data_IF_658692552270
#
_entry.id   IF_658692552270
#
_cell.length_a   1.000
_cell.length_b   1.000
_cell.length_c   1.000
_cell.angle_alpha   90.00
_cell.angle_beta   90.00
_cell.angle_gamma   90.00
#
_symmetry.space_group_name_H-M   'P 1'
#
loop_
_entity.id
_entity.type
_entity.pdbx_description
1 polymer ?
#
# COMPACT_ATOMS: atom_id res chain seq x y z
N UNK A 1 -0.16 -6.00 -6.66
CA UNK A 1 -1.40 -6.34 -7.23
C UNK A 1 -1.47 -6.79 -8.92
N UNK A 2 -1.93 -8.09 -9.36
CA UNK A 2 -1.34 -7.63 -10.71
C UNK A 2 -1.64 -9.17 -10.99
N UNK A 3 -2.38 -9.33 -11.93
CA UNK A 3 -2.63 -10.33 -12.85
C UNK A 3 -1.79 -10.63 -14.43
N UNK A 4 -0.73 -9.38 -14.61
CA UNK A 4 -0.26 -9.70 -15.70
C UNK A 4 1.66 -9.29 -15.21
N UNK A 5 2.01 -9.09 -14.16
CA UNK A 5 2.94 -8.60 -13.48
C UNK A 5 4.22 -9.63 -13.30
N UNK A 6 5.32 -9.70 -13.44
CA UNK A 6 6.22 -10.57 -12.81
C UNK A 6 7.57 -10.07 -12.02
N UNK A 7 7.98 -10.42 -11.46
CA UNK A 7 9.43 -10.19 -10.81
C UNK A 7 10.53 -8.97 -11.52
N UNK A 8 9.99 -9.12 -13.05
CA UNK A 8 11.20 -8.57 -13.65
C UNK A 8 10.95 -7.47 -14.17
N UNK A 9 9.40 -6.97 -14.19
CA UNK A 9 8.89 -6.21 -14.79
C UNK A 9 7.60 -5.32 -13.73
N UNK A 10 7.89 -5.55 -12.61
CA UNK A 10 7.20 -5.21 -11.45
C UNK A 10 8.13 -3.54 -11.17
N UNK A 11 7.73 -2.78 -12.10
CA UNK A 11 8.47 -1.37 -11.76
C UNK A 11 8.20 -0.77 -10.38
N UNK A 12 7.30 -0.51 -10.29
CA UNK A 12 6.21 0.09 -8.91
C UNK A 12 6.76 -1.06 -7.79
N UNK A 13 7.01 -2.13 -7.54
CA UNK A 13 7.59 -2.77 -6.40
C UNK A 13 8.75 -2.47 -6.48
N UNK A 14 9.85 -2.74 -7.64
CA UNK A 14 10.92 -2.09 -7.17
C UNK A 14 10.74 -1.19 -6.69
N UNK A 15 10.82 -0.21 -7.14
CA UNK A 15 10.63 1.45 -6.85
C UNK A 15 10.66 1.58 -5.38
N UNK A 16 9.42 0.87 -4.88
CA UNK A 16 9.02 0.59 -3.39
C UNK A 16 10.42 0.19 -2.44
N UNK A 17 11.03 -0.90 -2.93
CA UNK A 17 11.92 -1.59 -2.16
C UNK A 17 13.43 -0.71 -2.14
N UNK A 18 13.18 -0.18 -2.95
CA UNK A 18 14.90 0.88 -3.31
C UNK A 18 14.61 1.38 -2.55
N UNK A 19 13.39 2.43 -2.39
CA UNK A 19 13.13 3.90 -1.60
C UNK A 19 12.94 3.53 -0.10
N UNK A 20 12.18 2.43 0.33
CA UNK A 20 12.32 1.60 1.70
C UNK A 20 13.75 1.63 2.38
N UNK A 21 14.25 0.96 1.20
CA UNK A 21 15.74 0.40 1.89
C UNK A 21 16.93 2.37 1.66
N UNK A 22 16.88 3.20 1.34
CA UNK A 22 17.74 4.40 1.12
C UNK A 22 16.91 4.95 2.15
N UNK A 23 16.00 4.67 2.66
CA UNK A 23 15.21 5.26 4.40
C UNK A 23 16.08 4.44 5.54
N UNK A 24 16.55 3.46 5.10
CA UNK A 24 16.91 2.77 6.52
C UNK A 24 15.90 1.74 6.50
N UNK A 25 14.72 1.51 6.22
CA UNK A 25 13.82 -0.26 6.29
C UNK A 25 14.12 -1.23 5.68
N UNK A 26 13.91 -2.42 6.09
CA UNK A 26 14.46 -3.24 5.74
C UNK A 26 12.60 -4.11 5.14
N UNK A 27 12.85 -4.78 3.79
CA UNK A 27 11.53 -5.28 3.28
C UNK A 27 12.05 -6.68 3.54
N UNK A 28 11.35 -7.11 4.30
CA UNK A 28 11.32 -8.76 4.96
C UNK A 28 10.08 -9.42 4.07
N UNK A 29 9.50 -9.46 3.27
CA UNK A 29 8.57 -9.96 2.03
C UNK A 29 8.52 -9.32 1.22
N UNK A 30 8.22 -9.91 -0.11
CA UNK A 30 7.90 -9.26 -1.31
C UNK A 30 7.22 -10.55 -1.72
N UNK A 31 5.95 -10.50 -2.55
CA UNK A 31 4.97 -11.06 -3.28
C UNK A 31 4.32 -9.93 -4.45
N UNK A 32 4.55 -10.94 -5.87
CA UNK A 32 2.99 -10.60 -6.73
C UNK A 32 2.03 -11.75 -6.63
N UNK A 33 1.16 -11.02 -6.09
CA UNK A 33 -0.43 -11.38 -5.90
C UNK A 33 -1.37 -11.39 -6.88
N UNK A 34 -2.14 -11.89 -7.85
CA UNK A 34 -3.15 -11.69 -8.45
C UNK A 34 -4.91 -11.03 -7.61
N UNK A 35 -5.05 -9.73 -8.43
CA UNK A 35 -6.35 -8.97 -8.05
C UNK A 35 -7.39 -9.99 -7.32
N UNK A 36 -7.21 -11.31 -6.57
CA UNK A 36 -8.40 -11.29 -6.21
C UNK A 36 -8.70 -11.54 -4.78
N UNK A 37 -9.68 -11.38 -4.33
CA UNK A 37 -10.27 -11.41 -2.75
C UNK A 37 -9.19 -12.54 -1.70
N UNK A 38 -9.81 -13.62 -2.46
CA UNK A 38 -8.68 -15.14 -1.68
C UNK A 38 -7.21 -14.91 -1.49
N UNK A 39 -6.66 -14.43 -2.64
CA UNK A 39 -4.99 -14.48 -2.99
C UNK A 39 -4.82 -13.35 -2.04
N UNK A 40 -5.47 -12.20 -1.86
CA UNK A 40 -4.43 -10.57 -1.01
C UNK A 40 -5.00 -11.60 0.44
N UNK A 41 -6.25 -11.98 0.91
CA UNK A 41 -6.49 -12.38 2.56
C UNK A 41 -5.36 -13.01 2.58
N UNK A 42 -5.00 -14.28 1.53
CA UNK A 42 -4.02 -15.10 1.85
C UNK A 42 -2.84 -14.64 1.83
N UNK A 43 -2.07 -13.88 1.24
CA UNK A 43 -0.82 -13.54 1.49
C UNK A 43 -0.68 -12.80 2.97
N UNK A 44 -1.84 -11.73 3.00
CA UNK A 44 -1.62 -10.90 4.37
C UNK A 44 -1.85 -12.10 5.03
N UNK A 45 -2.63 -12.68 6.13
CA UNK A 45 -2.70 -13.78 6.64
C UNK A 45 -1.13 -14.36 6.68
N UNK A 46 -0.15 -14.54 5.83
CA UNK A 46 1.10 -15.06 5.92
C UNK A 46 2.25 -13.88 6.14
N UNK A 47 1.91 -12.87 5.60
CA UNK A 47 2.68 -11.86 5.82
C UNK A 47 2.79 -11.51 7.55
N UNK A 48 1.29 -11.19 7.84
CA UNK A 48 1.06 -10.65 8.75
C UNK A 48 1.23 -11.36 10.52
N UNK A 49 2.03 -12.64 10.13
CA UNK A 49 1.86 -14.05 10.90
C UNK A 49 3.86 -13.41 11.35
N UNK A 50 4.49 -12.88 10.35
CA UNK A 50 5.77 -12.76 10.80
C UNK A 50 5.95 -11.36 11.86
N UNK A 51 6.55 -11.80 12.62
CA UNK A 51 7.18 -10.83 13.88
C UNK A 51 7.81 -9.67 13.51
N UNK A 52 8.17 -9.65 12.63
CA UNK A 52 9.59 -8.68 12.10
C UNK A 52 8.76 -8.01 10.73
N UNK A 53 7.51 -8.01 10.47
CA UNK A 53 6.38 -7.04 9.66
C UNK A 53 5.67 -6.14 10.73
N UNK A 54 5.97 -4.93 10.26
CA UNK A 54 5.63 -4.04 10.80
C UNK A 54 4.48 -3.08 10.12
N UNK A 55 5.29 -3.10 9.14
CA UNK A 55 3.97 -2.43 7.66
C UNK A 55 4.05 -3.64 6.47
N UNK A 56 3.16 -3.02 5.78
CA UNK A 56 2.45 -3.78 4.63
C UNK A 56 2.02 -3.08 3.47
N UNK A 57 2.66 -3.17 2.71
CA UNK A 57 2.32 -1.67 1.25
C UNK A 57 1.83 -2.96 0.17
N UNK A 58 0.90 -2.53 0.01
CA UNK A 58 -0.19 -3.13 -1.32
C UNK A 58 0.36 -1.78 -2.45
N UNK A 59 0.45 -2.46 -3.96
CA UNK A 59 0.13 -1.87 -4.82
C UNK A 59 -0.37 -2.08 -5.88
N UNK A 60 -1.45 -1.51 -6.55
CA UNK A 60 -2.38 -1.70 -7.51
C UNK A 60 -3.70 -2.19 -6.93
N UNK A 61 -4.62 -2.29 -7.70
CA UNK A 61 -6.25 -3.01 -7.81
C UNK A 61 -6.81 -2.02 -6.91
N UNK A 62 -6.54 -0.84 -6.27
CA UNK A 62 -7.20 0.47 -5.91
C UNK A 62 -8.40 1.27 -7.21
N UNK A 63 -7.98 1.12 -8.45
CA UNK A 63 -9.33 1.86 -9.22
C UNK A 63 -10.76 1.48 -8.85
N UNK A 64 -12.08 2.03 -10.04
CA UNK A 64 -12.78 1.22 -10.08
C UNK A 64 -13.24 0.50 -11.07
N UNK A 65 -12.37 0.19 -11.89
CA UNK A 65 -12.55 -1.30 -12.62
C UNK A 65 -13.18 -2.66 -12.19
N UNK A 66 -13.98 -3.03 -12.47
CA UNK A 66 -14.16 -4.50 -11.96
C UNK A 66 -13.68 -5.92 -11.58
N UNK A 67 -11.99 -5.39 -12.21
CA UNK A 67 -11.14 -6.39 -11.46
C UNK A 67 -10.54 -5.74 -10.77
N UNK A 68 -10.76 -4.33 -10.16
CA UNK A 68 -9.85 -3.54 -8.97
C UNK A 68 -10.33 -4.51 -7.72
N UNK A 69 -9.84 -5.23 -6.91
CA UNK A 69 -10.45 -6.02 -6.11
C UNK A 69 -9.59 -5.51 -4.23
N UNK A 70 -8.19 -4.91 -4.83
CA UNK A 70 -7.47 -5.03 -3.13
C UNK A 70 -8.24 -3.21 -2.70
N UNK A 71 -8.60 -2.63 -2.81
CA UNK A 71 -9.59 -1.78 -2.13
C UNK A 71 -10.60 -2.06 -1.06
N UNK A 72 -11.33 -2.76 -1.73
CA UNK A 72 -12.63 -3.70 -0.96
C UNK A 72 -11.70 -4.59 0.69
N UNK A 73 -11.11 -5.05 -0.04
CA UNK A 73 -10.41 -6.39 0.39
C UNK A 73 -9.78 -5.68 1.73
N UNK A 74 -8.15 -4.59 1.26
CA UNK A 74 -7.79 -4.06 2.08
C UNK A 74 -8.73 -3.20 3.26
N UNK A 75 -9.56 -2.07 2.95
CA UNK A 75 -10.39 -1.55 3.48
C UNK A 75 -11.68 -2.58 4.43
N UNK A 76 -12.07 -3.05 4.23
CA UNK A 76 -12.79 -4.32 5.11
C UNK A 76 -12.08 -4.97 6.37
N UNK A 77 -10.73 -5.33 5.80
CA UNK A 77 -10.06 -5.87 6.91
C UNK A 77 -9.03 -4.58 7.98
N UNK A 78 -9.25 -3.42 7.77
CA UNK A 78 -8.55 -2.79 9.00
C UNK A 78 -9.59 -2.26 9.99
N UNK A 79 -8.81 -2.58 11.32
CA UNK A 79 -9.14 -2.47 12.40
C UNK A 79 -9.46 -1.22 12.68
N UNK A 80 -8.86 -0.31 12.17
CA UNK A 80 -8.89 1.39 12.08
C UNK A 80 -8.35 1.61 11.28
N UNK A 81 -9.07 3.16 10.26
CA UNK A 81 -9.04 3.49 9.01
C UNK A 81 -8.42 4.80 9.30
N UNK A 82 -7.00 5.22 8.31
CA UNK A 82 -6.69 6.14 8.52
C UNK A 82 -7.06 7.29 7.31
N UNK A 83 -8.39 7.81 7.54
CA UNK A 83 -8.58 9.07 5.84
C UNK A 83 -7.92 9.92 5.65
N UNK A 84 -7.58 10.16 6.50
CA UNK A 84 -6.22 11.22 6.21
C UNK A 84 -4.99 11.22 4.85
N UNK A 85 -4.67 9.76 4.79
CA UNK A 85 -4.10 9.38 4.05
C UNK A 85 -4.19 9.09 2.63
N UNK A 86 -5.47 8.65 2.24
CA UNK A 86 -6.46 8.81 1.03
C UNK A 86 -7.04 10.28 0.57
N UNK A 87 -6.84 11.03 1.49
CA UNK A 87 -7.26 12.46 1.65
C UNK A 87 -6.37 13.20 0.62
N UNK A 88 -5.03 13.19 1.54
CA UNK A 88 -4.14 13.93 1.27
C UNK A 88 -3.22 13.65 0.11
N UNK A 89 -3.23 12.28 -0.14
CA UNK A 89 -2.78 11.55 -1.65
C UNK A 89 -3.63 11.85 -2.64
N UNK A 90 -4.83 12.09 -2.62
CA UNK A 90 -5.53 12.47 -3.32
C UNK A 90 -5.75 13.92 -4.05
N UNK A 91 -5.47 14.74 -2.78
CA UNK A 91 -4.97 16.33 -2.89
C UNK A 91 -3.99 16.21 -3.70
N UNK A 92 -2.71 15.70 -3.42
CA UNK A 92 -1.91 15.82 -4.27
C UNK A 92 -1.99 14.92 -5.43
N UNK A 93 -2.41 14.29 -5.87
CA UNK A 93 -2.59 13.48 -6.81
C UNK A 93 -3.10 14.29 -8.23
N UNK A 94 -4.34 15.22 -7.34
CA UNK A 94 -4.64 16.06 -8.04
C UNK A 94 -3.76 17.39 -8.74
N UNK A 95 -3.03 17.74 -7.89
CA UNK A 95 -1.77 19.11 -8.67
C UNK A 95 -1.18 17.94 -9.66
N UNK A 96 -1.04 16.78 -9.60
CA UNK A 96 -0.27 16.42 -11.03
C UNK A 96 -1.22 15.66 -12.17
N UNK A 97 -2.10 15.09 -12.20
CA UNK A 97 -3.16 14.68 -13.07
C UNK A 97 -4.67 15.00 -12.90
N UNK A 98 -4.85 16.08 -12.28
CA UNK A 98 -6.14 16.65 -12.08
C UNK A 98 -7.20 15.76 -11.97
N UNK A 99 -8.93 15.91 -12.55
CA UNK A 99 -9.51 15.16 -11.82
C UNK A 99 -9.72 13.92 -11.57
N UNK A 100 -8.47 13.11 -13.02
CA UNK A 100 -8.62 11.57 -13.07
C UNK A 100 -8.14 11.31 -11.02
N UNK A 101 -7.68 11.72 -10.32
CA UNK A 101 -6.98 11.52 -8.80
C UNK A 101 -8.46 11.20 -8.27
N UNK A 102 -9.70 11.79 -8.62
CA UNK A 102 -10.91 11.27 -7.82
C UNK A 102 -11.36 9.62 -8.10
N UNK A 103 -10.22 8.98 -9.12
CA UNK A 103 -11.01 7.82 -9.17
C UNK A 103 -10.21 6.87 -8.38
N UNK A 104 -8.72 6.87 -7.77
CA UNK A 104 -7.85 6.61 -6.88
C UNK A 104 -8.71 6.33 -5.33
N UNK A 105 -9.07 5.00 -5.32
CA UNK A 105 -9.30 4.82 -3.91
C UNK A 105 -8.17 4.28 -2.65
N UNK A 106 -6.71 4.74 -3.01
CA UNK A 106 -6.17 4.26 -1.80
C UNK A 106 -6.63 4.73 -0.14
N UNK A 107 -6.11 3.67 0.29
CA UNK A 107 -6.61 3.64 1.95
C UNK A 107 -5.09 3.25 3.29
N UNK A 108 -5.47 3.74 3.63
CA UNK A 108 -4.34 2.57 4.66
C UNK A 108 -5.64 3.02 5.97
N UNK A 109 -4.37 2.14 7.41
CA UNK A 109 -4.85 1.66 8.74
C UNK A 109 -4.14 1.09 9.10
N UNK A 110 -4.61 0.54 10.70
CA UNK A 110 -4.03 -0.58 11.32
C UNK A 110 -4.66 -2.17 10.99
N UNK A 111 -4.05 -2.81 11.18
CA UNK A 111 -4.40 -4.30 10.94
C UNK A 111 -3.56 -5.32 11.59
N UNK A 112 -4.10 -5.82 12.64
CA UNK A 112 -3.24 -7.38 13.14
C UNK A 112 -2.15 -6.41 14.69
N UNK A 113 -1.77 -5.05 14.62
CA UNK A 113 -0.93 -4.06 15.33
C UNK A 113 0.14 -3.68 14.22
N UNK A 114 -0.43 -3.88 12.68
CA UNK A 114 0.37 -3.39 11.51
C UNK A 114 0.21 -2.27 10.97
N UNK A 115 0.80 -1.48 10.08
CA UNK A 115 0.34 -1.00 9.36
C UNK A 115 -0.23 -1.07 8.16
N UNK A 116 -1.25 -0.88 7.86
CA UNK A 116 -1.51 -1.38 6.13
C UNK A 116 -2.17 -0.28 5.08
N UNK A 117 -1.10 -0.25 3.82
CA UNK A 117 -1.61 0.62 3.30
C UNK A 117 -1.75 0.06 1.53
N UNK A 118 -2.52 0.74 0.76
CA UNK A 118 -3.29 0.35 -0.46
C UNK A 118 -3.13 1.14 -1.51
N UNK A 119 -2.24 1.51 -2.15
CA UNK A 119 -1.58 2.25 -3.03
C UNK A 119 -1.74 1.57 -4.42
N UNK A 120 -2.13 2.86 -5.92
CA UNK A 120 -2.26 2.67 -7.19
C UNK A 120 -0.85 1.90 -7.66
N UNK A 121 -1.32 1.20 -8.50
CA UNK A 121 -0.24 0.79 -9.15
C UNK A 121 0.59 0.80 -10.35
N UNK A 122 0.44 2.68 -10.49
CA UNK A 122 1.39 3.19 -11.43
C UNK A 122 2.40 3.90 -10.50
N UNK A 123 4.03 3.70 -11.22
CA UNK A 123 5.09 4.30 -11.13
C UNK A 123 4.87 5.82 -10.32
N UNK A 124 4.79 6.66 -10.79
CA UNK A 124 3.70 7.66 -10.63
C UNK A 124 3.33 8.05 -9.25
N UNK A 125 2.21 7.26 -8.88
CA UNK A 125 1.46 7.16 -8.07
C UNK A 125 2.41 7.10 -6.48
N UNK A 126 2.90 5.17 -7.02
CA UNK A 126 3.60 4.89 -5.90
C UNK A 126 5.03 5.92 -5.30
N UNK A 127 5.17 6.52 -6.24
CA UNK A 127 6.34 7.57 -6.43
C UNK A 127 6.02 9.00 -5.35
N UNK A 128 4.88 9.46 -5.67
CA UNK A 128 3.98 10.49 -4.67
C UNK A 128 3.52 10.16 -3.64
N UNK A 129 3.43 8.40 -2.80
CA UNK A 129 2.78 7.97 -2.43
C UNK A 129 3.57 7.80 -1.07
N UNK A 130 5.03 7.26 -1.53
CA UNK A 130 6.39 6.94 -0.90
C UNK A 130 7.33 8.30 -0.37
N UNK A 131 7.77 8.98 -1.77
CA UNK A 131 7.74 10.64 -1.13
C UNK A 131 7.52 11.68 0.08
N UNK A 132 5.96 12.06 -0.28
CA UNK A 132 4.99 12.42 0.11
C UNK A 132 4.64 12.51 1.39
N UNK A 133 4.08 11.14 1.73
CA UNK A 133 2.92 10.34 3.23
C UNK A 133 4.04 9.39 3.93
N UNK A 134 4.15 7.87 2.45
CA UNK A 134 4.56 7.09 3.72
C UNK A 134 6.26 7.19 4.46
N UNK A 135 7.05 7.46 3.84
CA UNK A 135 8.37 7.25 4.25
C UNK A 135 8.56 8.52 5.09
N UNK A 136 8.17 10.00 5.11
CA UNK A 136 8.12 10.74 5.94
C UNK A 136 7.43 10.18 7.41
N UNK A 137 6.13 9.28 7.45
CA UNK A 137 5.66 9.02 8.73
C UNK A 137 5.79 7.78 8.96
N UNK A 138 6.51 6.72 8.18
CA UNK A 138 6.39 5.64 8.27
C UNK A 138 6.82 4.69 9.72
N UNK A 139 7.79 5.72 10.37
CA UNK A 139 8.15 5.40 11.77
C UNK A 139 7.83 6.14 12.57
N UNK A 140 6.77 6.88 12.36
CA UNK A 140 6.16 7.48 13.77
C UNK A 140 4.54 6.57 13.31
N UNK A 141 4.62 6.12 12.25
CA UNK A 141 3.10 5.12 11.90
C UNK A 141 3.44 3.79 12.89
N UNK A 142 4.52 3.30 12.59
CA UNK A 142 4.77 1.74 13.59
C UNK A 142 4.94 2.41 14.99
N UNK A 143 5.27 3.59 15.36
CA UNK A 143 5.87 3.89 16.77
C UNK A 143 4.57 4.05 17.48
N UNK A 144 3.26 4.63 17.09
CA UNK A 144 2.71 4.75 17.39
C UNK A 144 1.27 3.34 17.43
N UNK A 145 1.27 2.81 16.78
CA UNK A 145 0.82 1.33 16.92
C UNK A 145 1.55 0.29 17.98
N UNK A 146 2.66 0.26 18.14
CA UNK A 146 3.03 -0.36 19.33
C UNK A 146 2.50 -0.39 20.68
N UNK A 147 2.28 -1.48 21.19
CA UNK A 147 1.70 -1.51 23.21
C UNK A 147 3.28 -0.02 23.81
N UNK A 148 2.48 0.05 24.39
CA UNK A 148 3.31 0.61 25.32
C UNK A 148 3.33 -0.57 26.73
#
# INVERSE_FOLDING_TARGET
MSDTRTQDNDKSGQLIKEKLAEAGHEVVHYAIVKDTARQIKGELAIVCEKKSCQAVILNGGTGISPRDNTFEVVNGMLDKRLPGFGEIFRYLSFKEIGSAAMMSRTTAGTYRGRILMALPGSTAAVRLAMDELILPELGHLVATIQPR
#
